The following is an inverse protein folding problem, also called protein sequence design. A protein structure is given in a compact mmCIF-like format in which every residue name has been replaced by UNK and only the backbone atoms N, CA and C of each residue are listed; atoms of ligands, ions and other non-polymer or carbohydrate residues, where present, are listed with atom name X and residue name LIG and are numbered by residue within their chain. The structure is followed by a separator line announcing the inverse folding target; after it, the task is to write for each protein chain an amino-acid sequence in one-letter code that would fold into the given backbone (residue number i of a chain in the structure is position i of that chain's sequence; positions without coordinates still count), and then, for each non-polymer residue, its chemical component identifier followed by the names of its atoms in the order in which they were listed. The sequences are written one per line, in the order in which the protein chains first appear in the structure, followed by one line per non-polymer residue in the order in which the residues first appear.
data_IF_879876807885
#
_entry.id   IF_879876807885
#
_cell.length_a   1.000
_cell.length_b   1.000
_cell.length_c   1.000
_cell.angle_alpha   90.00
_cell.angle_beta   90.00
_cell.angle_gamma   90.00
#
_symmetry.space_group_name_H-M   'P 1'
#
loop_
_entity.id
_entity.type
_entity.pdbx_description
1 polymer ?
#
# COMPACT_ATOMS: atom_id res chain seq x y z
N UNK A 1 -5.48 -8.59 -4.52
CA UNK A 1 -5.41 -7.61 -3.70
C UNK A 1 -3.63 -6.37 -4.29
N UNK A 2 -2.25 -7.04 -3.83
CA UNK A 2 -1.62 -6.48 -4.28
C UNK A 2 -1.24 -5.78 -6.17
N UNK A 3 -1.95 -6.53 -6.62
CA UNK A 3 -1.73 -7.09 -8.63
C UNK A 3 -2.50 -5.36 -8.87
N UNK A 4 -3.64 -4.89 -7.57
CA UNK A 4 -4.71 -3.70 -8.42
C UNK A 4 -3.56 -2.80 -8.29
N UNK A 5 -2.77 -2.39 -6.61
CA UNK A 5 -2.38 -0.81 -6.87
C UNK A 5 -1.11 -1.41 -7.56
N UNK A 6 -0.72 -2.31 -7.49
CA UNK A 6 0.62 -2.77 -9.02
C UNK A 6 0.31 -1.91 -10.22
N UNK A 7 -0.89 -1.99 -10.43
CA UNK A 7 -1.62 -1.58 -11.94
C UNK A 7 -1.57 -0.25 -11.88
N UNK A 8 -2.38 0.72 -10.36
CA UNK A 8 -2.20 1.72 -11.07
C UNK A 8 -0.96 2.75 -10.63
N UNK A 9 -0.17 2.02 -10.21
CA UNK A 9 1.02 2.72 -10.15
C UNK A 9 1.96 2.54 -11.21
N UNK A 10 1.80 1.86 -12.09
CA UNK A 10 2.16 1.37 -13.34
C UNK A 10 1.33 2.29 -14.44
N UNK A 11 0.02 2.48 -14.04
CA UNK A 11 -0.82 3.42 -14.97
C UNK A 11 -0.65 5.67 -15.01
N UNK A 12 0.27 5.61 -13.26
CA UNK A 12 0.65 6.97 -12.75
C UNK A 12 -0.77 7.15 -11.97
N UNK A 13 -1.18 6.43 -11.62
CA UNK A 13 -2.59 6.89 -10.33
C UNK A 13 -2.33 6.46 -9.33
N UNK A 14 -1.52 7.40 -9.12
CA UNK A 14 -0.58 7.24 -7.45
C UNK A 14 -1.92 7.45 -6.06
N UNK A 15 -2.97 8.16 -6.55
CA UNK A 15 -4.02 8.43 -5.43
C UNK A 15 -4.36 6.88 -5.02
N UNK A 16 -5.26 6.38 -6.17
CA UNK A 16 -6.25 5.35 -6.55
C UNK A 16 -4.96 4.21 -5.67
N UNK A 17 -3.61 3.99 -5.82
CA UNK A 17 -2.92 3.40 -5.29
C UNK A 17 -2.58 3.14 -4.17
N UNK A 18 -2.35 4.39 -3.52
CA UNK A 18 -2.41 4.59 -2.05
C UNK A 18 -3.96 4.29 -1.10
N UNK A 19 -4.69 5.10 -1.78
CA UNK A 19 -6.19 4.28 -0.99
C UNK A 19 -6.99 3.04 -1.09
N UNK A 20 -6.27 2.38 -2.21
CA UNK A 20 -5.93 0.85 -2.17
C UNK A 20 -5.37 0.11 -0.97
N UNK A 21 -4.00 0.66 -0.68
CA UNK A 21 -3.18 0.38 -0.05
C UNK A 21 -3.40 0.24 1.04
N UNK A 22 -3.93 1.50 1.49
CA UNK A 22 -4.40 1.99 2.87
C UNK A 22 -5.67 0.91 3.50
N UNK A 23 -6.56 0.74 2.76
CA UNK A 23 -7.58 -0.07 2.77
C UNK A 23 -6.76 -1.35 3.07
N UNK A 24 -6.30 -2.10 2.57
CA UNK A 24 -5.53 -3.36 2.78
C UNK A 24 -4.68 -3.47 3.77
N UNK A 25 -3.87 -2.47 4.29
CA UNK A 25 -3.01 -2.32 4.74
C UNK A 25 -3.62 -2.60 6.42
N UNK A 26 -5.20 -1.47 6.48
CA UNK A 26 -5.91 -1.74 7.63
C UNK A 26 -6.92 -2.74 7.14
N UNK A 27 -7.07 -3.71 6.76
CA UNK A 27 -7.62 -4.66 6.61
C UNK A 27 -6.93 -5.73 7.84
N UNK A 28 -5.75 -5.80 7.07
CA UNK A 28 -4.65 -6.59 7.50
C UNK A 28 -4.21 -6.76 8.56
N UNK A 29 -4.03 -5.44 8.90
CA UNK A 29 -3.74 -5.24 10.69
C UNK A 29 -4.70 -5.58 11.51
N UNK A 30 -6.18 -5.35 11.20
CA UNK A 30 -7.40 -5.54 12.05
C UNK A 30 -7.34 -7.43 12.17
N UNK A 31 -6.79 -8.44 10.97
CA UNK A 31 -7.11 -9.93 10.70
C UNK A 31 -5.99 -10.42 11.55
N UNK A 32 -4.78 -9.89 11.45
CA UNK A 32 -3.62 -10.47 11.33
C UNK A 32 -2.32 -10.04 12.23
N UNK A 33 -2.72 -8.77 12.69
CA UNK A 33 -2.13 -8.26 13.30
C UNK A 33 -1.06 -7.39 12.69
N UNK A 34 -0.46 -6.41 13.41
CA UNK A 34 1.13 -5.24 12.59
C UNK A 34 2.31 -6.18 13.18
N UNK A 35 2.48 -7.10 13.49
CA UNK A 35 3.89 -7.91 13.31
C UNK A 35 3.58 -8.90 12.30
N UNK A 36 2.59 -9.34 11.45
CA UNK A 36 2.41 -9.88 10.54
C UNK A 36 3.05 -9.93 8.97
N UNK A 37 3.39 -11.28 8.75
CA UNK A 37 4.23 -10.40 7.24
C UNK A 37 4.02 -9.81 6.27
N UNK A 38 2.11 -10.35 6.25
CA UNK A 38 1.77 -9.41 5.08
C UNK A 38 1.02 -8.17 5.57
N UNK A 39 1.14 -7.63 6.84
CA UNK A 39 0.74 -6.53 7.35
C UNK A 39 2.09 -5.39 7.05
N UNK A 40 3.08 -6.25 7.35
CA UNK A 40 4.35 -5.45 7.23
C UNK A 40 4.92 -5.21 5.45
N UNK A 41 4.41 -6.48 4.52
CA UNK A 41 4.39 -6.16 3.51
C UNK A 41 3.66 -4.81 2.93
N UNK A 42 2.38 -4.92 3.39
CA UNK A 42 1.11 -4.15 2.76
C UNK A 42 2.16 -2.51 3.21
N UNK A 43 2.92 -2.42 4.20
CA UNK A 43 3.44 -0.70 4.91
C UNK A 43 4.38 -0.87 3.85
N UNK A 44 5.46 -1.70 3.69
CA UNK A 44 6.17 -1.36 2.50
C UNK A 44 5.78 -0.87 1.29
N UNK A 45 4.50 -1.13 0.52
CA UNK A 45 3.98 -1.22 -0.41
C UNK A 45 3.62 0.03 -0.43
N UNK A 46 3.02 0.72 0.66
CA UNK A 46 2.28 1.64 1.05
C UNK A 46 3.68 2.99 0.69
N UNK A 47 4.16 2.73 1.66
CA UNK A 47 5.85 3.39 1.57
C UNK A 47 6.24 3.93 0.14
N UNK A 48 6.41 2.86 -0.22
CA UNK A 48 6.79 2.47 -1.52
C UNK A 48 6.43 3.66 -2.82
N UNK A 49 4.46 3.54 -2.42
CA UNK A 49 3.42 4.68 -2.95
C UNK A 49 4.23 5.73 -3.01
N UNK A 50 4.09 6.51 -1.49
CA UNK A 50 4.70 7.44 -1.07
C UNK A 50 5.68 8.53 -1.60
N UNK A 51 6.84 7.84 -2.04
CA UNK A 51 7.94 7.82 -2.30
C UNK A 51 7.56 8.07 -4.06
N UNK A 52 6.93 7.46 -4.69
CA UNK A 52 6.95 7.58 -6.35
C UNK A 52 5.65 8.75 -6.18
N UNK A 53 5.13 9.49 -5.04
CA UNK A 53 4.49 10.70 -5.51
C UNK A 53 5.31 11.79 -5.07
N UNK A 54 7.02 11.65 -3.98
CA UNK A 54 7.36 12.43 -3.93
C UNK A 54 6.97 12.94 -2.79
N UNK A 55 6.39 12.24 -1.54
CA UNK A 55 6.30 12.70 -0.66
C UNK A 55 7.23 12.21 0.25
N UNK A 56 8.76 12.52 0.45
CA UNK A 56 9.36 11.70 1.22
C UNK A 56 10.45 12.88 2.73
N UNK A 57 9.20 13.98 2.73
CA UNK A 57 9.35 14.90 4.01
C UNK A 57 7.83 14.22 5.03
#
# INVERSE_FOLDING_TARGET
MANLASTYRNQGQWKEAEELEVQVMETRKRVLKDEHPHTLTSMANLASTYRNQGRWK
#
